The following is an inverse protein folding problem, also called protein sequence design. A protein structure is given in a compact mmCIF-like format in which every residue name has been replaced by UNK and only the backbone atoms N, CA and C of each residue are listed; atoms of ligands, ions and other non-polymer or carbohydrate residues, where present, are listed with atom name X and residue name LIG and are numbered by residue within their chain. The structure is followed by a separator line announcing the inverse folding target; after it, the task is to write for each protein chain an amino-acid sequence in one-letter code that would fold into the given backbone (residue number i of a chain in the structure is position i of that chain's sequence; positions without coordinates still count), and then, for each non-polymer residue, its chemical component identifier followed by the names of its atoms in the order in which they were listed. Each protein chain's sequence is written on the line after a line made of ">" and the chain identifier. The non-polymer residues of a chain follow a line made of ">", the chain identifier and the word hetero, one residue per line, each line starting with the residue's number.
data_IF_784063217457
#
_entry.id   IF_784063217457
#
_cell.length_a   1.000
_cell.length_b   1.000
_cell.length_c   1.000
_cell.angle_alpha   90.00
_cell.angle_beta   90.00
_cell.angle_gamma   90.00
#
_symmetry.space_group_name_H-M   'P 1'
#
loop_
_entity.id
_entity.type
_entity.pdbx_description
1 polymer ?
#
# COMPACT_ATOMS: atom_id res chain seq x y z
N UNK A 1 6.68 2.28 22.94
CA UNK A 1 6.90 1.76 23.92
C UNK A 1 6.00 0.60 24.67
N UNK A 2 6.46 -0.37 25.66
CA UNK A 2 5.95 -0.86 26.78
C UNK A 2 5.34 -2.37 26.14
N UNK A 3 4.86 -2.45 24.74
CA UNK A 3 4.21 -3.81 23.96
C UNK A 3 5.28 -4.41 23.16
N UNK A 4 5.22 -5.83 22.95
CA UNK A 4 6.09 -6.39 22.32
C UNK A 4 5.96 -6.00 21.06
N UNK A 5 7.22 -6.02 20.00
CA UNK A 5 7.44 -5.58 18.93
C UNK A 5 8.13 -6.44 18.24
N UNK A 6 7.56 -7.46 17.94
CA UNK A 6 8.32 -8.80 17.34
C UNK A 6 8.48 -8.68 15.63
N UNK A 7 7.93 -8.15 14.81
CA UNK A 7 8.05 -7.79 12.99
C UNK A 7 7.64 -9.81 13.12
N UNK A 8 7.04 -10.51 13.76
CA UNK A 8 6.80 -12.04 13.41
C UNK A 8 8.31 -12.65 13.55
N UNK A 9 9.60 -12.32 13.82
CA UNK A 9 10.53 -12.73 13.76
C UNK A 9 10.75 -13.85 15.45
N UNK A 10 10.44 -14.97 15.46
CA UNK A 10 10.67 -15.67 16.28
C UNK A 10 11.87 -15.76 17.59
N UNK A 11 12.71 -15.06 17.16
CA UNK A 11 13.73 -14.97 17.87
C UNK A 11 13.78 -13.44 18.56
N UNK A 12 12.55 -12.77 18.42
CA UNK A 12 12.63 -11.46 18.40
C UNK A 12 11.29 -11.36 19.43
N UNK A 13 10.65 -12.78 20.01
CA UNK A 13 9.12 -12.28 20.57
C UNK A 13 8.81 -12.06 21.61
N UNK A 14 10.04 -11.91 22.43
CA UNK A 14 10.09 -11.45 23.84
C UNK A 14 10.45 -9.65 23.98
N UNK A 15 10.83 -9.22 22.74
CA UNK A 15 11.54 -7.78 22.19
C UNK A 15 10.22 -6.73 22.66
N UNK A 16 10.89 -5.61 23.39
CA UNK A 16 9.95 -4.63 24.28
C UNK A 16 10.46 -3.39 23.26
N UNK A 17 10.50 -2.44 23.02
CA UNK A 17 11.09 -0.75 22.65
C UNK A 17 10.37 -0.72 24.52
N UNK A 18 11.74 0.57 24.20
CA UNK A 18 11.15 1.08 25.29
C UNK A 18 11.17 2.97 24.84
N UNK A 19 11.14 3.09 23.58
CA UNK A 19 10.63 4.67 22.94
C UNK A 19 9.58 4.61 21.99
N UNK A 20 8.90 5.33 22.13
CA UNK A 20 7.45 4.92 20.54
C UNK A 20 7.91 5.65 19.52
N UNK A 21 7.60 4.88 18.93
CA UNK A 21 7.60 5.51 17.28
C UNK A 21 7.02 7.44 17.01
N UNK A 22 7.71 8.06 16.39
CA UNK A 22 7.03 9.00 16.48
C UNK A 22 5.61 9.54 15.83
N UNK A 23 5.06 8.51 15.22
CA UNK A 23 4.21 8.67 14.50
C UNK A 23 2.78 7.99 16.29
N UNK A 24 3.29 7.16 16.84
CA UNK A 24 2.82 6.76 17.57
C UNK A 24 2.50 8.31 18.94
N UNK A 25 4.11 8.75 18.90
CA UNK A 25 4.24 9.86 19.89
C UNK A 25 3.07 11.02 19.98
N UNK A 26 2.85 11.28 18.41
CA UNK A 26 1.80 12.33 17.79
C UNK A 26 0.44 12.12 17.98
N UNK A 27 0.25 10.57 17.92
CA UNK A 27 -1.16 10.41 18.20
C UNK A 27 -1.93 10.39 19.69
N UNK A 28 -0.64 10.01 20.35
CA UNK A 28 -0.96 10.00 21.84
C UNK A 28 -1.10 11.88 22.65
N UNK A 29 -0.23 12.18 22.05
CA UNK A 29 -0.21 13.63 22.28
C UNK A 29 -1.88 14.31 21.78
N UNK A 30 -2.21 14.02 20.44
CA UNK A 30 -3.09 14.36 20.36
C UNK A 30 -4.89 13.90 21.06
N UNK A 31 -4.51 12.96 22.41
CA UNK A 31 -5.33 12.37 23.22
C UNK A 31 -5.02 10.69 22.89
N UNK A 32 -5.07 10.12 21.66
CA UNK A 32 -5.41 9.14 21.61
C UNK A 32 -4.59 7.82 22.24
N UNK A 33 -5.83 6.93 22.30
CA UNK A 33 -5.42 5.61 23.17
C UNK A 33 -5.11 4.17 22.48
N UNK A 34 -4.11 4.32 22.84
CA UNK A 34 -3.14 3.17 21.82
C UNK A 34 -3.83 1.74 22.73
N UNK A 35 -4.64 0.89 22.03
CA UNK A 35 -5.75 -0.66 22.69
C UNK A 35 -4.39 -1.53 22.49
N UNK A 36 -3.37 -1.49 21.15
CA UNK A 36 -2.36 -2.82 21.19
C UNK A 36 -1.89 -2.78 20.14
N UNK A 37 -0.99 -4.07 19.34
CA UNK A 37 -0.70 -4.23 18.36
C UNK A 37 -1.08 -5.51 17.56
N UNK A 38 -1.07 -5.41 16.20
CA UNK A 38 -2.08 -6.21 15.72
C UNK A 38 -0.74 -7.35 14.70
N UNK A 39 -1.31 -8.35 14.20
CA UNK A 39 -0.50 -9.40 13.63
C UNK A 39 -0.13 -8.61 12.34
N UNK A 40 0.95 -9.75 11.95
CA UNK A 40 1.74 -8.94 10.60
C UNK A 40 2.21 -10.47 10.21
N UNK A 41 2.78 -10.23 8.84
CA UNK A 41 3.69 -11.70 8.53
C UNK A 41 5.60 -11.27 8.80
N UNK A 42 5.60 -12.17 9.27
CA UNK A 42 7.52 -12.40 9.24
C UNK A 42 8.47 -11.04 8.28
N UNK A 43 8.67 -10.19 8.97
CA UNK A 43 9.74 -9.01 8.09
C UNK A 43 8.78 -8.33 7.58
N UNK A 44 6.94 -8.19 8.04
CA UNK A 44 6.40 -7.72 7.32
C UNK A 44 6.34 -8.23 5.45
N UNK A 45 7.12 -9.31 5.26
CA UNK A 45 7.23 -9.62 3.59
C UNK A 45 6.51 -10.41 3.27
N UNK A 46 4.91 -10.17 3.27
CA UNK A 46 3.73 -10.73 2.50
C UNK A 46 2.30 -10.15 2.72
N UNK A 47 1.71 -10.58 1.45
CA UNK A 47 0.11 -10.27 1.68
C UNK A 47 -0.47 -11.04 2.46
N UNK A 48 -0.10 -12.02 3.25
CA UNK A 48 -0.51 -12.43 4.58
C UNK A 48 0.03 -12.74 5.73
N UNK A 49 -1.00 -11.83 6.74
CA UNK A 49 -0.64 -11.79 8.12
C UNK A 49 -0.75 -12.92 8.92
N UNK A 50 0.51 -13.89 9.02
CA UNK A 50 0.60 -14.68 9.54
C UNK A 50 2.23 -15.13 10.48
N UNK A 51 2.48 -16.06 11.27
CA UNK A 51 3.51 -15.62 12.08
C UNK A 51 3.58 -16.71 12.95
N UNK A 52 4.96 -17.77 13.36
CA UNK A 52 4.88 -18.74 14.43
C UNK A 52 4.61 -18.19 15.99
N UNK A 53 4.46 -16.70 16.29
CA UNK A 53 4.68 -16.19 17.17
C UNK A 53 2.92 -16.22 17.76
N UNK A 54 2.19 -15.63 16.75
CA UNK A 54 0.69 -14.74 16.90
C UNK A 54 -0.08 -16.19 16.08
N UNK A 55 0.20 -16.82 15.18
CA UNK A 55 -0.69 -17.64 14.23
C UNK A 55 -0.70 -16.85 13.44
N UNK A 56 -2.28 -17.50 12.64
CA UNK A 56 -2.45 -16.63 11.23
C UNK A 56 -3.85 -15.87 11.97
N UNK A 57 -3.85 -14.29 10.66
CA UNK A 57 -5.26 -13.78 11.05
C UNK A 57 -5.98 -14.06 9.83
N UNK A 58 -7.04 -14.29 10.14
CA UNK A 58 -7.97 -14.75 8.95
C UNK A 58 -8.56 -13.45 8.22
N UNK A 59 -9.76 -13.59 7.69
CA UNK A 59 -10.58 -12.31 6.86
C UNK A 59 -11.49 -12.56 7.70
N UNK A 60 -12.52 -11.22 8.42
CA UNK A 60 -13.50 -11.37 8.90
C UNK A 60 -14.59 -11.80 8.14
N UNK A 61 -14.68 -11.35 6.61
CA UNK A 61 -16.08 -12.15 5.75
C UNK A 61 -15.45 -13.24 5.92
N UNK A 62 -14.56 -13.93 5.91
CA UNK A 62 -14.47 -15.53 5.22
C UNK A 62 -12.83 -15.96 5.59
N UNK A 63 -13.33 -16.79 6.67
CA UNK A 63 -12.13 -17.70 7.96
C UNK A 63 -11.00 -18.31 7.52
N UNK A 64 -11.67 -18.72 5.77
CA UNK A 64 -10.62 -19.76 4.89
C UNK A 64 -9.61 -18.50 3.88
N UNK A 65 -9.83 -16.98 4.27
CA UNK A 65 -8.98 -16.12 3.12
C UNK A 65 -8.14 -15.39 3.84
N UNK A 66 -7.50 -14.83 3.17
CA UNK A 66 -6.28 -13.54 3.78
C UNK A 66 -6.92 -12.64 3.91
N UNK A 67 -7.06 -11.52 5.20
CA UNK A 67 -7.13 -10.58 5.24
C UNK A 67 -6.33 -9.47 4.44
N UNK A 68 -5.24 -10.19 3.92
CA UNK A 68 -4.08 -9.24 3.50
C UNK A 68 -2.48 -8.87 4.04
N UNK A 69 -1.59 -8.58 3.92
CA UNK A 69 -0.99 -7.86 4.58
C UNK A 69 -0.16 -7.20 3.67
N UNK A 70 1.18 -6.10 4.52
CA UNK A 70 1.84 -6.81 5.74
C UNK A 70 0.38 -6.22 7.29
N UNK A 71 -0.09 -4.70 6.68
CA UNK A 71 -0.92 -4.92 8.04
C UNK A 71 -2.01 -5.23 8.36
N UNK A 72 -2.39 -6.92 7.51
CA UNK A 72 -3.69 -7.63 7.47
C UNK A 72 -4.40 -7.80 8.75
N UNK A 73 -3.23 -8.06 9.80
CA UNK A 73 -4.06 -7.52 11.57
C UNK A 73 -4.92 -6.65 11.95
N UNK A 74 -4.17 -5.74 11.47
CA UNK A 74 -4.49 -4.07 11.81
C UNK A 74 -6.13 -4.24 10.61
N UNK A 75 -6.22 -4.57 9.56
CA UNK A 75 -7.74 -4.21 8.65
C UNK A 75 -8.71 -5.40 9.52
N UNK A 76 -8.23 -6.60 9.69
CA UNK A 76 -9.39 -7.45 10.10
C UNK A 76 -9.71 -6.73 11.47
N UNK A 77 -8.72 -6.37 12.39
CA UNK A 77 -9.25 -5.85 13.97
C UNK A 77 -10.28 -4.51 13.55
N UNK A 78 -10.06 -3.78 12.51
CA UNK A 78 -10.73 -2.48 12.24
C UNK A 78 -12.35 -3.02 11.78
N UNK A 79 -12.03 -3.77 10.61
CA UNK A 79 -13.33 -4.81 9.95
C UNK A 79 -14.62 -5.44 10.90
N UNK A 80 -13.63 -5.71 12.11
CA UNK A 80 -14.60 -6.69 13.32
C UNK A 80 -14.59 -5.63 14.08
N UNK A 81 -14.35 -4.44 14.20
CA UNK A 81 -15.06 -3.47 14.95
C UNK A 81 -14.08 -2.65 16.31
N UNK A 82 -12.31 -3.84 16.33
CA UNK A 82 -11.89 -3.45 17.86
C UNK A 82 -11.10 -2.40 18.02
N UNK A 83 -11.67 -1.22 16.87
CA UNK A 83 -11.15 -0.43 17.00
C UNK A 83 -11.44 0.86 16.44
N UNK A 84 -11.41 2.07 16.44
CA UNK A 84 -11.54 3.26 15.54
C UNK A 84 -10.60 3.11 14.65
N UNK A 85 -9.37 3.59 14.44
CA UNK A 85 -8.37 3.69 13.81
C UNK A 85 -7.39 2.67 14.23
N UNK A 86 -6.32 2.58 13.15
CA UNK A 86 -5.58 1.94 13.27
C UNK A 86 -3.69 2.45 12.25
N UNK A 87 -2.79 1.93 12.61
CA UNK A 87 -1.90 2.98 11.59
C UNK A 87 -1.12 1.57 11.10
N UNK A 88 -0.31 1.44 9.91
CA UNK A 88 0.32 0.42 9.34
C UNK A 88 1.45 1.26 8.52
N UNK A 89 2.30 0.12 7.67
CA UNK A 89 3.07 1.17 6.32
C UNK A 89 2.59 0.46 5.12
N UNK A 90 3.17 0.75 4.28
CA UNK A 90 3.47 0.45 2.45
C UNK A 90 4.63 0.86 1.91
N UNK A 91 4.85 -0.47 1.48
CA UNK A 91 5.94 -0.64 0.20
C UNK A 91 5.96 -1.03 -0.61
N UNK A 92 5.13 -2.62 -0.86
CA UNK A 92 4.22 -3.31 -1.31
C UNK A 92 2.71 -3.00 -1.53
N UNK A 93 2.00 -2.24 -1.44
CA UNK A 93 0.95 -2.08 -0.81
C UNK A 93 0.25 -2.90 0.52
N UNK A 94 1.16 -2.75 1.50
CA UNK A 94 0.52 -3.04 2.91
C UNK A 94 -0.05 -2.69 3.63
N UNK A 95 -0.47 -1.21 2.86
CA UNK A 95 -2.13 -0.44 3.79
C UNK A 95 -2.78 -1.00 2.94
N UNK A 96 -3.09 -0.84 1.55
CA UNK A 96 -4.23 -0.43 0.95
C UNK A 96 -4.47 -1.82 0.36
N UNK A 97 -3.67 -3.10 0.39
CA UNK A 97 -3.74 -4.63 0.16
C UNK A 97 -4.98 -5.27 1.27
N UNK A 98 -4.35 -5.19 2.38
CA UNK A 98 -5.36 -5.48 3.51
C UNK A 98 -6.41 -4.51 3.68
N UNK A 99 -6.84 -2.92 3.55
CA UNK A 99 -7.75 -2.03 3.52
C UNK A 99 -8.50 -2.71 2.16
N UNK A 100 -8.52 -2.85 1.05
CA UNK A 100 -9.20 -3.69 -0.38
C UNK A 100 -9.51 -5.10 0.59
N UNK A 101 -8.97 -6.10 0.72
CA UNK A 101 -9.44 -7.36 1.32
C UNK A 101 -10.53 -6.86 2.43
N UNK A 102 -10.37 -6.39 3.36
CA UNK A 102 -10.82 -6.23 4.41
C UNK A 102 -12.28 -5.30 4.29
N UNK A 103 -12.47 -4.69 3.33
CA UNK A 103 -13.15 -3.55 2.72
C UNK A 103 -13.30 -2.39 3.67
N UNK A 104 -12.21 -2.01 4.01
CA UNK A 104 -11.94 -0.57 5.16
C UNK A 104 -11.10 0.42 4.48
N UNK A 105 -11.24 1.62 4.71
CA UNK A 105 -9.96 2.56 3.89
C UNK A 105 -8.85 2.45 4.13
N UNK A 106 -7.77 2.70 3.53
CA UNK A 106 -6.30 2.62 3.70
C UNK A 106 -5.63 4.01 2.99
N UNK A 107 -5.05 4.79 3.74
CA UNK A 107 -3.84 5.66 2.98
C UNK A 107 -2.72 5.42 3.14
N UNK A 108 -2.23 5.61 1.59
CA UNK A 108 -0.48 5.29 1.84
C UNK A 108 -0.18 6.98 0.74
N UNK A 109 0.37 7.84 2.17
CA UNK A 109 0.63 8.91 2.25
C UNK A 109 1.75 9.09 1.07
N UNK A 110 2.27 10.47 0.66
CA UNK A 110 3.06 10.77 -0.11
C UNK A 110 4.70 10.73 0.65
N UNK A 111 5.61 10.03 -0.08
CA UNK A 111 6.88 9.60 0.73
C UNK A 111 7.60 10.73 1.36
N UNK A 112 7.93 10.14 2.61
CA UNK A 112 8.71 11.32 3.69
C UNK A 112 7.81 12.25 3.97
N UNK A 113 6.14 12.31 3.96
CA UNK A 113 5.32 13.05 4.45
C UNK A 113 5.28 13.00 5.87
N UNK A 114 5.49 11.56 6.76
CA UNK A 114 5.08 11.02 7.59
C UNK A 114 6.40 10.43 7.92
N UNK A 115 7.35 11.08 8.97
CA UNK A 115 8.49 10.43 9.68
C UNK A 115 8.41 8.81 10.06
N UNK A 116 9.64 8.29 9.25
CA UNK A 116 9.35 6.35 10.01
C UNK A 116 10.13 6.17 11.12
N UNK A 117 10.65 7.22 12.11
CA UNK A 117 11.22 7.22 13.21
C UNK A 117 10.41 6.06 14.24
N UNK A 118 11.38 5.11 14.44
CA UNK A 118 10.54 3.78 15.19
C UNK A 118 9.65 2.39 14.16
N UNK A 119 10.22 2.99 12.97
CA UNK A 119 9.19 2.09 12.37
C UNK A 119 10.39 1.27 11.75
N UNK A 120 11.37 0.61 12.57
CA UNK A 120 11.96 -0.25 12.09
C UNK A 120 12.00 -1.71 12.99
N UNK A 121 13.04 -2.36 12.13
CA UNK A 121 13.31 -4.00 12.45
C UNK A 121 13.73 -4.13 13.74
N UNK A 122 13.06 -5.17 14.92
CA UNK A 122 13.71 -4.85 16.09
C UNK A 122 14.96 -6.23 16.27
N UNK A 123 16.18 -5.62 16.57
CA UNK A 123 16.32 -5.23 17.70
C UNK A 123 16.65 -3.35 17.41
N UNK A 124 16.54 -3.05 16.39
CA UNK A 124 17.23 -1.39 16.00
C UNK A 124 16.65 -0.80 16.52
N UNK A 125 17.40 0.25 17.04
CA UNK A 125 16.44 1.67 18.10
C UNK A 125 16.20 2.35 16.90
N UNK A 126 15.40 3.61 16.94
CA UNK A 126 14.31 4.48 16.29
C UNK A 126 15.32 5.45 15.83
N UNK A 127 15.99 5.17 14.29
CA UNK A 127 16.94 6.44 13.92
C UNK A 127 15.95 7.29 13.02
N UNK A 128 16.32 8.75 13.09
CA UNK A 128 15.34 9.29 12.20
C UNK A 128 16.14 9.75 10.92
N UNK A 129 15.36 8.00 9.90
CA UNK A 129 16.15 8.09 8.28
C UNK A 129 14.62 7.44 7.87
N UNK A 130 14.23 8.17 6.57
CA UNK A 130 13.27 7.90 5.72
C UNK A 130 13.72 6.07 5.06
N UNK A 131 13.15 5.09 4.92
CA UNK A 131 13.10 4.03 4.05
C UNK A 131 12.84 4.29 3.06
N UNK A 132 13.76 4.08 1.98
CA UNK A 132 13.35 3.96 1.15
C UNK A 132 12.28 3.46 0.02
N UNK A 133 11.06 4.21 -0.75
CA UNK A 133 10.10 3.80 -0.82
C UNK A 133 8.31 3.18 0.10
N UNK A 134 9.18 3.39 1.49
CA UNK A 134 8.50 2.84 2.87
C UNK A 134 7.78 4.01 2.91
N UNK A 135 6.03 3.96 3.48
CA UNK A 135 5.81 4.81 4.14
C UNK A 135 4.85 4.03 5.81
N UNK A 136 4.94 5.53 6.25
CA UNK A 136 3.74 5.16 7.81
C UNK A 136 2.45 5.75 6.98
N UNK A 137 1.08 4.66 7.15
CA UNK A 137 0.00 5.82 6.97
C UNK A 137 -1.26 4.94 7.82
N UNK A 138 -2.53 6.02 7.59
CA UNK A 138 -3.33 5.55 8.62
C UNK A 138 -4.13 4.31 7.73
N UNK A 139 -5.03 3.90 8.59
CA UNK A 139 -6.43 2.90 8.51
C UNK A 139 -7.97 3.13 9.49
N UNK A 140 -9.13 3.38 8.48
CA UNK A 140 -9.84 3.39 9.12
C UNK A 140 -11.24 2.80 8.24
N UNK A 141 -12.87 2.41 9.48
CA UNK A 141 -13.87 2.37 8.62
C UNK A 141 -14.12 3.77 7.78
N UNK A 142 -13.96 4.83 7.72
CA UNK A 142 -14.49 6.29 7.13
C UNK A 142 -12.98 6.60 6.49
N UNK A 143 -13.46 8.09 5.60
CA UNK A 143 -12.24 8.46 4.96
C UNK A 143 -11.85 9.56 5.31
N UNK A 144 -12.98 10.38 6.04
CA UNK A 144 -13.18 10.92 6.76
C UNK A 144 -12.12 11.06 8.00
N UNK A 145 -11.61 9.83 8.82
CA UNK A 145 -10.77 9.72 9.62
C UNK A 145 -9.54 9.41 9.52
N UNK A 146 -9.47 8.95 7.89
CA UNK A 146 -8.10 9.04 7.75
C UNK A 146 -7.07 10.07 7.33
N UNK A 147 -8.31 11.49 7.20
CA UNK A 147 -7.73 12.90 7.05
C UNK A 147 -7.45 13.59 8.20
N UNK A 148 -8.41 13.05 9.55
CA UNK A 148 -7.85 13.31 10.66
C UNK A 148 -6.94 12.86 11.15
N UNK A 149 -6.31 11.71 10.81
CA UNK A 149 -5.08 10.92 11.59
C UNK A 149 -3.74 11.59 10.77
N UNK A 150 -4.10 11.55 9.68
CA UNK A 150 -2.94 12.20 8.72
C UNK A 150 -2.37 13.12 9.38
N UNK A 151 -3.81 14.43 9.42
CA UNK A 151 -2.91 15.88 9.97
C UNK A 151 -2.53 15.87 11.43
N UNK A 152 -2.99 14.81 12.28
CA UNK A 152 -2.20 14.54 13.72
C UNK A 152 -0.79 13.81 13.14
N UNK A 153 -0.56 13.07 12.30
CA UNK A 153 0.65 12.32 12.12
C UNK A 153 1.70 12.87 11.16
N UNK A 154 0.91 13.74 10.44
CA UNK A 154 2.28 14.83 9.24
C UNK A 154 3.21 15.64 9.35
N UNK A 155 4.18 15.79 9.00
CA UNK A 155 4.96 17.28 9.52
C UNK A 155 6.39 16.48 9.72
N UNK A 156 7.53 16.71 9.51
CA UNK A 156 9.26 16.40 9.30
C UNK A 156 9.17 16.04 10.92
N UNK A 157 10.56 15.52 11.16
CA UNK A 157 11.22 15.16 12.57
C UNK A 157 11.87 16.23 12.95
N UNK A 158 11.14 16.17 14.31
CA UNK A 158 11.61 17.45 15.25
C UNK A 158 13.66 17.25 15.12
N UNK A 159 13.81 15.97 15.12
CA UNK A 159 15.17 15.84 15.38
C UNK A 159 16.18 16.15 14.10
N UNK A 160 15.33 16.65 13.29
CA UNK A 160 16.05 16.56 11.45
C UNK A 160 15.58 18.07 11.06
N UNK A 161 14.39 17.57 9.94
CA UNK A 161 13.95 18.54 9.19
C UNK A 161 13.22 19.75 9.95
N UNK A 162 12.42 18.93 10.91
CA UNK A 162 11.51 19.64 12.20
C UNK A 162 12.11 21.08 12.53
N UNK A 163 13.44 21.05 12.31
CA UNK A 163 14.25 22.57 13.06
C UNK A 163 14.05 23.36 12.56
N UNK A 164 13.95 23.11 10.79
CA UNK A 164 14.15 24.53 10.32
C UNK A 164 12.84 24.62 9.45
N UNK A 165 11.83 23.37 9.02
CA UNK A 165 10.81 23.25 8.33
C UNK A 165 9.84 23.08 8.88
N UNK A 166 8.39 23.14 8.41
CA UNK A 166 7.16 23.72 9.15
C UNK A 166 6.13 22.38 7.84
N UNK A 167 5.11 21.65 7.69
CA UNK A 167 4.62 21.47 6.66
C UNK A 167 3.31 22.38 6.98
N UNK A 168 2.75 22.53 5.53
CA UNK A 168 1.93 23.67 5.28
C UNK A 168 1.29 22.59 3.72
N UNK A 169 0.26 21.73 3.83
CA UNK A 169 -0.15 20.71 3.09
C UNK A 169 -1.36 21.35 2.31
N UNK A 170 -1.43 21.56 1.30
CA UNK A 170 -2.55 22.28 0.23
C UNK A 170 -3.40 21.67 0.52
N UNK A 171 -4.97 22.39 0.68
CA UNK A 171 -6.62 22.39 0.71
C UNK A 171 -6.72 20.72 -0.44
N UNK A 172 -7.54 20.02 -0.59
CA UNK A 172 -7.66 19.57 -1.78
C UNK A 172 -8.62 20.07 -3.23
N UNK A 173 -7.83 19.65 -3.99
CA UNK A 173 -8.29 20.33 -5.32
C UNK A 173 -10.05 21.21 -4.93
N UNK A 174 -10.69 20.38 -4.75
CA UNK A 174 -11.62 20.11 -5.03
C UNK A 174 -13.15 19.82 -4.05
N UNK A 175 -14.30 20.20 -3.54
CA UNK A 175 -14.87 19.65 -2.63
C UNK A 175 -16.23 19.49 -3.27
N UNK A 176 -16.55 19.21 -4.02
CA UNK A 176 -17.54 18.50 -5.12
C UNK A 176 -16.81 17.50 -6.12
N UNK A 177 -18.12 16.32 -6.60
CA UNK A 177 -17.92 15.43 -7.36
C UNK A 177 -17.58 15.61 -8.99
N UNK A 178 -18.20 16.63 -8.79
CA UNK A 178 -18.86 17.52 -10.31
C UNK A 178 -17.65 18.67 -10.51
N UNK A 179 -16.58 18.40 -9.78
CA UNK A 179 -15.85 19.45 -10.40
C UNK A 179 -14.47 18.41 -10.57
N UNK A 180 -13.94 17.23 -9.88
CA UNK A 180 -13.30 16.27 -10.52
C UNK A 180 -13.02 15.84 -11.86
N UNK A 181 -12.09 15.70 -11.87
CA UNK A 181 -11.08 15.24 -13.52
C UNK A 181 -10.46 13.97 -12.78
N UNK A 182 -10.82 12.71 -13.72
CA UNK A 182 -10.75 11.68 -12.80
C UNK A 182 -9.97 10.84 -14.05
N UNK A 183 -9.00 10.31 -13.89
CA UNK A 183 -8.38 9.26 -14.79
C UNK A 183 -8.65 7.94 -14.65
N UNK A 184 -9.49 6.92 -14.84
CA UNK A 184 -9.84 5.63 -14.55
C UNK A 184 -9.20 4.35 -15.63
N UNK A 185 -8.57 3.35 -14.75
CA UNK A 185 -7.90 2.09 -15.36
C UNK A 185 -8.22 1.25 -14.86
N UNK A 186 -8.73 0.39 -15.66
CA UNK A 186 -9.44 -1.09 -15.18
C UNK A 186 -8.38 -2.18 -15.23
N UNK A 187 -7.43 -2.12 -16.08
CA UNK A 187 -7.02 -3.25 -16.76
C UNK A 187 -5.37 -2.64 -17.90
N UNK A 188 -4.28 -3.53 -17.90
CA UNK A 188 -2.97 -3.06 -18.67
C UNK A 188 -2.79 -4.68 -19.24
N UNK A 189 -2.33 -4.05 -21.00
CA UNK A 189 -1.70 -5.51 -21.11
C UNK A 189 -0.42 -6.88 -20.64
N UNK A 190 0.23 -6.06 -19.62
CA UNK A 190 1.28 -6.54 -18.75
C UNK A 190 0.47 -6.67 -17.29
N UNK A 191 -0.71 -6.08 -16.85
CA UNK A 191 -1.53 -6.20 -15.29
C UNK A 191 -3.00 -6.81 -15.35
N UNK A 192 -3.01 -7.95 -15.60
CA UNK A 192 -4.35 -8.44 -15.36
C UNK A 192 -5.08 -7.80 -14.49
N UNK A 193 -6.31 -7.88 -14.67
CA UNK A 193 -7.43 -7.43 -13.65
C UNK A 193 -8.61 -8.19 -13.96
N UNK A 194 -9.19 -9.33 -12.59
CA UNK A 194 -10.11 -9.77 -13.06
C UNK A 194 -11.16 -9.19 -13.20
N UNK A 195 -12.35 -9.61 -13.73
CA UNK A 195 -13.34 -9.34 -14.43
C UNK A 195 -14.35 -8.59 -13.10
N UNK A 196 -14.61 -9.27 -11.96
CA UNK A 196 -14.93 -8.66 -10.82
C UNK A 196 -14.64 -7.21 -10.68
N UNK A 197 -13.75 -7.15 -10.23
CA UNK A 197 -12.66 -6.49 -10.16
C UNK A 197 -12.92 -4.90 -11.42
N UNK A 198 -12.80 -5.51 -12.29
CA UNK A 198 -12.76 -4.37 -13.66
C UNK A 198 -14.54 -4.00 -13.49
N UNK A 199 -15.32 -4.53 -13.43
CA UNK A 199 -17.19 -4.59 -13.21
C UNK A 199 -17.15 -3.47 -12.10
N UNK A 200 -16.84 -3.88 -11.30
CA UNK A 200 -16.84 -2.70 -10.20
C UNK A 200 -16.30 -1.04 -10.78
N UNK A 201 -14.81 -1.29 -10.72
CA UNK A 201 -14.66 -0.45 -11.65
C UNK A 201 -15.23 0.78 -12.79
N UNK A 202 -16.01 0.05 -13.66
CA UNK A 202 -16.61 0.45 -14.29
C UNK A 202 -17.98 1.13 -13.76
N UNK A 203 -18.45 0.41 -12.59
CA UNK A 203 -19.59 0.93 -12.33
C UNK A 203 -19.59 2.03 -11.21
N UNK A 204 -18.24 2.51 -10.50
CA UNK A 204 -17.79 3.52 -10.09
C UNK A 204 -17.50 4.22 -10.95
N UNK A 205 -16.92 4.04 -11.96
CA UNK A 205 -16.99 5.46 -13.37
C UNK A 205 -17.50 5.56 -13.33
N UNK A 206 -18.93 5.01 -13.99
CA UNK A 206 -20.51 5.78 -14.37
C UNK A 206 -20.74 5.66 -13.45
N UNK A 207 -20.98 5.54 -12.12
CA UNK A 207 -21.52 6.50 -11.05
C UNK A 207 -20.72 7.73 -11.01
N UNK A 208 -19.61 7.88 -10.94
CA UNK A 208 -18.91 9.25 -11.13
C UNK A 208 -19.29 10.10 -12.06
N UNK A 209 -19.49 9.91 -13.25
CA UNK A 209 -19.74 10.53 -14.17
C UNK A 209 -21.43 10.77 -14.29
N UNK A 210 -22.50 10.41 -13.67
CA UNK A 210 -23.53 10.64 -13.10
C UNK A 210 -23.26 11.83 -12.37
N UNK A 211 -22.60 11.47 -11.30
CA UNK A 211 -22.45 12.52 -10.06
C UNK A 211 -21.86 14.07 -10.78
N UNK A 212 -22.05 14.06 -12.11
CA UNK A 212 -21.08 14.82 -12.92
C UNK A 212 -19.62 15.39 -12.96
N UNK A 213 -18.85 14.14 -12.54
CA UNK A 213 -17.21 13.79 -12.25
C UNK A 213 -17.08 14.05 -14.15
N UNK A 214 -16.10 14.28 -14.29
CA UNK A 214 -15.36 14.40 -15.59
C UNK A 214 -14.02 13.23 -15.81
N UNK A 215 -15.21 11.76 -16.38
CA UNK A 215 -14.16 10.42 -16.00
C UNK A 215 -14.03 10.20 -17.74
N UNK A 216 -12.26 10.05 -17.47
CA UNK A 216 -11.83 9.49 -18.77
C UNK A 216 -10.97 8.31 -18.29
N UNK A 217 -10.88 7.86 -19.66
CA UNK A 217 -10.35 5.90 -19.72
C UNK A 217 -9.21 5.61 -20.35
N UNK A 218 -8.30 6.98 -20.82
CA UNK A 218 -7.50 7.09 -21.80
C UNK A 218 -6.55 8.15 -21.59
N UNK A 219 -5.19 8.50 -21.26
CA UNK A 219 -4.70 9.46 -21.35
C UNK A 219 -3.38 9.22 -22.07
N UNK A 220 -2.50 10.17 -23.03
CA UNK A 220 -1.74 9.76 -23.45
C UNK A 220 -0.24 10.22 -22.88
N UNK A 221 -0.53 10.97 -21.68
CA UNK A 221 0.72 11.21 -20.51
C UNK A 221 0.50 9.88 -19.76
N UNK A 222 -0.31 9.26 -19.89
CA UNK A 222 -0.22 8.01 -18.31
C UNK A 222 1.33 7.07 -18.97
N UNK A 223 1.98 6.95 -17.93
CA UNK A 223 3.45 6.65 -18.22
C UNK A 223 3.16 5.08 -18.49
N UNK A 224 4.33 4.39 -19.13
CA UNK A 224 4.44 3.03 -19.56
C UNK A 224 4.32 1.96 -18.38
N UNK A 225 3.15 1.62 -18.05
CA UNK A 225 2.87 0.65 -16.61
C UNK A 225 4.18 -0.80 -16.80
N UNK A 226 4.48 -1.23 -17.75
CA UNK A 226 5.37 -2.05 -17.99
C UNK A 226 6.89 -1.92 -17.92
N UNK A 227 7.43 -0.76 -17.88
CA UNK A 227 8.70 -0.22 -17.61
C UNK A 227 8.78 0.33 -16.21
N UNK A 228 7.81 0.75 -16.01
CA UNK A 228 7.55 1.34 -14.73
C UNK A 228 7.62 0.10 -13.26
N UNK A 229 6.79 -0.99 -13.84
CA UNK A 229 6.73 -1.78 -12.93
C UNK A 229 8.40 -2.62 -12.60
N UNK A 230 9.07 -3.10 -14.00
CA UNK A 230 9.99 -3.78 -14.17
C UNK A 230 11.31 -2.62 -13.36
N UNK A 231 10.87 -1.31 -13.36
CA UNK A 231 11.78 -0.12 -12.52
C UNK A 231 11.58 -0.29 -10.95
N UNK A 232 10.38 -0.60 -10.58
CA UNK A 232 9.74 -0.86 -9.02
C UNK A 232 10.47 -1.77 -8.68
N UNK A 233 10.32 -3.23 -9.22
CA UNK A 233 10.76 -4.39 -9.26
C UNK A 233 12.49 -4.26 -8.63
N UNK A 234 12.95 -3.74 -9.15
CA UNK A 234 14.27 -3.44 -9.12
C UNK A 234 14.76 -2.99 -8.22
N UNK A 235 13.96 -1.42 -7.99
CA UNK A 235 14.27 -0.64 -6.38
C UNK A 235 14.11 -1.13 -5.27
N UNK A 236 12.43 -1.86 -5.42
CA UNK A 236 12.45 -2.68 -4.24
C UNK A 236 12.76 -4.00 -3.85
N UNK A 237 13.98 -4.49 -4.77
CA UNK A 237 14.52 -5.63 -4.38
C UNK A 237 16.24 -5.21 -3.85
N UNK A 238 16.42 -4.29 -4.21
CA UNK A 238 17.35 -3.62 -3.97
C UNK A 238 17.55 -2.54 -2.74
N UNK A 239 16.07 -2.38 -1.90
CA UNK A 239 15.95 -2.32 -0.86
C UNK A 239 16.34 -3.29 0.01
N UNK A 240 15.10 -3.96 -0.25
CA UNK A 240 14.74 -5.14 0.64
C UNK A 240 16.01 -6.22 0.35
N UNK A 241 16.95 -6.87 -0.53
CA UNK A 241 17.58 -7.18 -0.60
C UNK A 241 19.05 -7.15 0.24
N UNK A 242 19.07 -5.79 0.74
CA UNK A 242 20.09 -5.49 1.47
C UNK A 242 19.50 -5.78 2.99
N UNK A 243 18.87 -6.74 3.13
CA UNK A 243 18.65 -7.36 4.75
C UNK A 243 18.63 -9.19 4.55
N UNK A 244 19.11 -9.38 3.29
CA UNK A 244 18.68 -11.10 3.20
C UNK A 244 20.49 -11.43 3.98
N UNK A 245 19.72 -13.07 4.52
CA UNK A 245 21.20 -13.85 5.01
C UNK A 245 22.17 -13.98 3.70
N UNK A 246 23.66 -13.40 4.37
CA UNK A 246 24.38 -13.20 3.18
C UNK A 246 24.43 -14.86 2.09
N UNK A 247 23.84 -15.83 2.39
CA UNK A 247 24.14 -17.24 1.64
C UNK A 247 22.65 -17.23 0.34
N UNK A 248 21.58 -16.27 1.29
CA UNK A 248 20.78 -15.78 0.27
C UNK A 248 21.08 -14.59 -0.84
N UNK A 249 21.55 -13.80 -0.39
CA UNK A 249 21.83 -12.26 -0.81
C UNK A 249 23.10 -13.08 -2.37
N UNK A 250 24.21 -14.09 -2.18
CA UNK A 250 24.63 -14.30 -2.72
C UNK A 250 24.20 -15.40 -3.92
N UNK A 251 23.55 -16.32 -3.35
CA UNK A 251 22.28 -16.89 -4.13
C UNK A 251 21.94 -16.26 -5.37
N UNK A 252 21.20 -15.19 -5.00
CA UNK A 252 20.26 -14.24 -5.62
C UNK A 252 20.98 -13.51 -6.28
N UNK A 253 22.52 -12.69 -5.78
CA UNK A 253 23.34 -12.71 -7.14
C UNK A 253 24.18 -13.25 -8.11
N UNK A 254 24.41 -14.80 -7.70
CA UNK A 254 24.49 -15.57 -8.84
C UNK A 254 23.60 -15.99 -9.99
N UNK A 255 22.29 -16.45 -9.33
CA UNK A 255 21.10 -16.23 -10.75
C UNK A 255 20.65 -15.19 -11.34
N UNK A 256 20.85 -13.50 -10.86
CA UNK A 256 20.90 -12.90 -11.44
C UNK A 256 22.05 -12.69 -12.75
N UNK A 257 23.13 -13.27 -12.39
CA UNK A 257 24.31 -13.15 -13.04
C UNK A 257 24.21 -14.11 -14.41
N UNK A 258 23.31 -15.28 -14.12
CA UNK A 258 23.34 -16.23 -15.12
C UNK A 258 21.89 -15.79 -16.20
N UNK A 259 21.27 -14.80 -16.18
CA UNK A 259 20.04 -14.00 -16.58
C UNK A 259 20.50 -13.80 -17.89
N UNK A 260 19.55 -14.28 -18.86
CA UNK A 260 19.59 -13.55 -20.23
C UNK A 260 19.76 -11.88 -20.03
N UNK A 261 20.11 -11.08 -20.76
CA UNK A 261 19.79 -9.38 -21.08
C UNK A 261 18.65 -9.46 -21.50
N UNK A 262 18.01 -10.63 -22.36
CA UNK A 262 16.66 -10.12 -23.00
C UNK A 262 15.24 -10.94 -22.05
N UNK A 263 15.76 -11.42 -20.79
CA UNK A 263 14.57 -11.93 -20.58
C UNK A 263 14.32 -10.51 -19.48
N UNK A 264 12.87 -9.88 -19.49
CA UNK A 264 12.74 -8.57 -18.53
C UNK A 264 10.96 -8.81 -18.12
N UNK A 265 10.74 -10.35 -17.99
CA UNK A 265 10.19 -10.38 -16.51
C UNK A 265 10.28 -9.91 -15.44
N UNK A 266 9.10 -9.59 -14.69
CA UNK A 266 9.41 -9.63 -13.04
C UNK A 266 10.13 -9.86 -12.65
N UNK A 267 9.93 -11.10 -12.73
CA UNK A 267 10.94 -12.10 -11.49
C UNK A 267 12.35 -12.13 -11.65
N UNK A 268 13.04 -11.87 -13.08
CA UNK A 268 14.58 -11.27 -13.65
C UNK A 268 14.67 -10.15 -12.96
N UNK A 269 13.94 -8.77 -13.15
CA UNK A 269 13.83 -8.12 -12.46
C UNK A 269 14.23 -7.63 -10.74
N UNK A 270 13.46 -8.35 -10.24
CA UNK A 270 13.96 -8.65 -9.46
C UNK A 270 14.77 -9.01 -8.55
N UNK A 271 15.80 -10.49 -9.36
CA UNK A 271 16.79 -10.86 -8.82
C UNK A 271 17.73 -9.98 -9.43
N UNK A 272 17.44 -8.87 -10.63
CA UNK A 272 18.55 -8.10 -10.99
C UNK A 272 18.56 -6.86 -9.77
N UNK A 273 16.98 -6.52 -8.89
CA UNK A 273 17.44 -5.59 -7.99
C UNK A 273 18.42 -5.94 -6.52
N UNK A 274 18.23 -7.06 -6.59
CA UNK A 274 18.87 -7.78 -5.04
C UNK A 274 20.59 -7.62 -5.54
N UNK A 275 20.91 -7.90 -6.68
CA UNK A 275 22.42 -8.09 -7.45
C UNK A 275 22.72 -6.32 -7.67
N UNK A 276 21.87 -5.52 -7.37
CA UNK A 276 21.67 -3.88 -7.85
C UNK A 276 23.11 -3.26 -7.16
N UNK A 277 23.91 -2.68 -8.30
CA UNK A 277 25.12 -1.82 -7.98
C UNK A 277 24.75 -0.53 -7.10
N UNK A 278 25.43 0.39 -6.73
CA UNK A 278 25.18 1.79 -6.03
C UNK A 278 25.55 2.27 -7.68
N UNK A 279 26.08 2.34 -8.60
CA UNK A 279 25.85 2.77 -9.60
C UNK A 279 24.64 2.40 -10.37
N UNK A 280 24.37 1.64 -10.48
CA UNK A 280 23.17 1.18 -11.24
C UNK A 280 21.72 1.58 -10.61
N UNK A 281 22.13 1.52 -9.02
CA UNK A 281 21.25 2.25 -8.65
C UNK A 281 20.60 3.87 -8.74
N UNK A 282 21.36 4.70 -8.33
CA UNK A 282 21.77 5.75 -9.20
C UNK A 282 21.29 6.28 -10.41
N UNK A 283 21.41 5.33 -11.37
CA UNK A 283 20.70 5.06 -13.10
C UNK A 283 19.09 5.40 -12.44
N UNK A 284 19.12 4.15 -11.85
CA UNK A 284 17.57 3.65 -11.66
C UNK A 284 16.92 4.75 -10.79
N UNK A 285 17.43 5.59 -9.95
CA UNK A 285 17.17 6.55 -9.12
C UNK A 285 16.54 7.47 -10.25
N UNK A 286 17.27 8.13 -10.80
CA UNK A 286 17.26 8.89 -11.78
C UNK A 286 16.05 8.35 -13.41
N UNK A 287 15.73 7.29 -13.34
CA UNK A 287 14.42 7.16 -14.30
C UNK A 287 13.28 7.13 -13.65
N UNK A 288 13.12 7.18 -11.73
CA UNK A 288 11.97 7.19 -10.97
C UNK A 288 11.74 8.97 -10.99
N UNK A 289 13.12 9.67 -10.98
CA UNK A 289 13.25 10.99 -11.47
C UNK A 289 12.29 11.48 -12.42
N UNK A 290 12.44 10.88 -12.97
CA UNK A 290 11.93 11.26 -14.85
C UNK A 290 9.90 10.77 -14.88
N UNK A 291 10.08 9.49 -13.99
CA UNK A 291 8.74 8.76 -13.94
C UNK A 291 8.02 9.92 -13.04
N UNK A 292 8.40 10.37 -11.67
CA UNK A 292 7.70 11.23 -10.91
C UNK A 292 8.08 12.87 -12.42
N UNK A 293 8.35 13.23 -13.07
CA UNK A 293 8.03 14.16 -14.06
C UNK A 293 6.49 13.87 -15.24
N UNK A 294 6.86 12.66 -15.52
CA UNK A 294 5.56 12.34 -16.28
C UNK A 294 4.42 12.50 -15.45
N UNK A 295 4.18 11.66 -13.63
CA UNK A 295 2.89 12.00 -13.13
C UNK A 295 2.62 13.20 -12.78
N UNK A 296 3.65 14.30 -12.54
CA UNK A 296 3.10 15.83 -12.40
C UNK A 296 2.91 16.22 -13.60
N UNK A 297 2.68 15.81 -15.15
CA UNK A 297 2.28 16.65 -16.00
C UNK A 297 0.98 15.66 -15.85
N UNK A 298 0.83 14.62 -15.94
CA UNK A 298 -0.89 13.77 -15.76
C UNK A 298 -1.58 14.62 -14.99
N UNK A 299 -1.00 14.96 -14.06
CA UNK A 299 -1.86 15.92 -12.89
C UNK A 299 -2.42 17.22 -13.39
N UNK A 300 -1.49 18.05 -14.28
CA UNK A 300 -2.30 18.87 -14.80
C UNK A 300 -3.48 18.81 -15.34
N UNK A 301 -3.78 17.81 -15.92
CA UNK A 301 -4.73 17.55 -16.68
C UNK A 301 -5.62 16.85 -15.42
N UNK A 302 -5.30 15.89 -14.80
CA UNK A 302 -6.22 15.34 -13.34
C UNK A 302 -6.10 15.72 -12.32
N UNK A 303 -6.82 15.32 -11.69
CA UNK A 303 -6.78 15.60 -10.16
C UNK A 303 -6.74 14.51 -9.28
N UNK A 304 -7.24 12.87 -9.79
CA UNK A 304 -6.92 11.38 -9.34
C UNK A 304 -7.03 10.88 -10.49
N UNK A 305 -6.17 9.69 -10.43
CA UNK A 305 -6.27 8.00 -10.76
C UNK A 305 -6.67 7.14 -10.23
N UNK A 306 -7.92 6.63 -10.78
CA UNK A 306 -8.41 5.44 -10.02
C UNK A 306 -7.97 3.97 -10.89
N UNK A 307 -7.50 3.15 -9.85
CA UNK A 307 -6.91 2.07 -10.74
C UNK A 307 -7.21 0.75 -9.91
N UNK A 308 -7.15 -0.32 -9.97
CA UNK A 308 -6.72 -1.54 -8.94
C UNK A 308 -6.03 -1.33 -7.92
N UNK A 309 -6.19 -2.38 -7.32
CA UNK A 309 -5.10 -2.34 -5.40
C UNK A 309 -4.26 -3.86 -6.14
N UNK A 310 -5.11 -4.80 -5.85
CA UNK A 310 -4.94 -6.15 -6.39
C UNK A 310 -5.97 -6.50 -7.47
N UNK A 311 -5.38 -7.36 -8.40
CA UNK A 311 -6.09 -8.25 -9.42
C UNK A 311 -7.49 -8.71 -9.12
N UNK A 312 -7.43 -9.00 -7.54
CA UNK A 312 -8.66 -10.51 -7.50
C UNK A 312 -9.33 -10.04 -5.94
N UNK A 313 -10.10 -10.36 -5.84
CA UNK A 313 -10.67 -10.37 -4.22
C UNK A 313 -9.86 -11.32 -3.55
N UNK A 314 -10.04 -11.11 -2.10
CA UNK A 314 -9.10 -11.74 -0.81
C UNK A 314 -8.96 -13.63 -1.40
N UNK A 315 -8.22 -14.11 -1.25
CA UNK A 315 -7.53 -15.37 -2.17
C UNK A 315 -7.82 -16.48 -0.86
N UNK A 316 -7.68 -17.67 -1.05
CA UNK A 316 -7.60 -18.54 -0.13
C UNK A 316 -5.90 -18.41 0.46
N UNK A 317 -5.81 -18.59 1.94
CA UNK A 317 -4.03 -18.82 2.36
C UNK A 317 -3.48 -19.69 1.93
N UNK A 318 -2.01 -19.52 1.36
CA UNK A 318 -1.24 -20.41 0.85
C UNK A 318 0.10 -19.84 1.84
N UNK A 319 0.98 -20.33 2.50
CA UNK A 319 1.71 -20.54 3.59
C UNK A 319 2.95 -20.73 2.82
N UNK A 320 3.15 -21.53 1.51
CA UNK A 320 4.25 -22.42 0.93
C UNK A 320 5.52 -21.10 1.53
N UNK A 321 6.52 -21.88 1.44
CA UNK A 321 7.89 -20.51 1.97
C UNK A 321 7.89 -19.81 0.67
N UNK A 322 8.10 -20.37 -0.49
CA UNK A 322 8.33 -19.54 -2.01
C UNK A 322 7.36 -19.03 -2.26
N UNK A 323 7.49 -17.76 -1.72
CA UNK A 323 6.68 -16.89 -2.70
C UNK A 323 5.99 -16.71 -4.19
N UNK A 324 8.20 -16.98 -4.51
CA UNK A 324 7.79 -17.08 -6.08
C UNK A 324 6.88 -18.20 -7.25
N UNK A 325 6.71 -19.49 -6.07
CA UNK A 325 6.29 -20.50 -6.65
C UNK A 325 5.01 -20.35 -6.10
N UNK A 326 3.86 -19.65 -5.14
CA UNK A 326 2.23 -19.03 -5.32
C UNK A 326 1.90 -18.87 -6.11
N UNK A 327 0.45 -18.79 -6.60
CA UNK A 327 0.13 -18.63 -8.13
C UNK A 327 -1.74 -17.60 -7.09
N UNK A 328 -1.60 -16.95 -7.83
CA UNK A 328 -3.27 -16.56 -7.76
C UNK A 328 -3.60 -16.53 -8.90
N UNK A 329 -5.20 -16.83 -8.67
CA UNK A 329 -6.45 -16.99 -9.90
C UNK A 329 -6.67 -15.50 -10.49
N UNK A 330 -6.47 -14.83 -11.21
CA UNK A 330 -7.14 -13.86 -11.95
C UNK A 330 -7.98 -14.43 -13.65
N UNK A 331 -9.53 -14.55 -13.41
CA UNK A 331 -10.19 -14.61 -14.52
C UNK A 331 -10.40 -16.36 -14.56
N UNK A 332 -9.88 -17.03 -13.64
CA UNK A 332 -9.56 -18.43 -13.59
C UNK A 332 -7.92 -19.19 -13.75
N UNK A 333 -7.35 -17.98 -14.68
CA UNK A 333 -5.90 -18.47 -14.82
C UNK A 333 -4.86 -18.23 -13.84
N UNK A 334 -3.64 -19.00 -13.95
CA UNK A 334 -2.83 -18.91 -12.78
C UNK A 334 -1.88 -18.16 -13.10
N UNK A 335 -1.54 -16.92 -12.24
CA UNK A 335 -0.26 -15.69 -12.21
C UNK A 335 0.34 -16.13 -11.21
N UNK A 336 1.41 -15.29 -11.20
CA UNK A 336 2.54 -15.14 -10.30
C UNK A 336 2.27 -14.20 -9.18
N UNK A 337 2.58 -14.86 -7.88
CA UNK A 337 1.81 -13.69 -6.76
C UNK A 337 2.74 -12.45 -6.67
N UNK A 338 3.80 -12.98 -6.61
CA UNK A 338 4.81 -11.67 -6.22
C UNK A 338 4.71 -10.30 -7.61
N UNK A 339 4.66 -11.13 -8.96
CA UNK A 339 4.40 -9.83 -10.09
C UNK A 339 2.74 -9.01 -10.03
N UNK A 340 2.78 -9.69 -8.63
CA UNK A 340 0.68 -8.39 -8.78
C UNK A 340 1.61 -6.97 -7.65
N UNK A 341 2.86 -6.99 -7.15
CA UNK A 341 3.09 -5.80 -6.65
C UNK A 341 3.46 -4.80 -7.62
N UNK A 342 2.78 -5.14 -8.82
CA UNK A 342 3.16 -3.92 -9.93
C UNK A 342 2.12 -2.98 -9.76
N UNK A 343 0.84 -3.29 -9.60
CA UNK A 343 -0.93 -2.36 -9.29
C UNK A 343 -0.25 -1.89 -7.86
N UNK A 344 -0.03 -2.23 -6.94
CA UNK A 344 0.18 -0.94 -5.65
C UNK A 344 1.70 -0.45 -5.86
N UNK A 345 2.69 -0.58 -6.78
CA UNK A 345 3.91 0.10 -7.19
C UNK A 345 3.93 1.18 -8.26
N UNK A 346 2.06 1.24 -9.16
CA UNK A 346 2.01 2.35 -9.26
C UNK A 346 2.35 3.74 -9.37
N UNK A 347 1.91 3.70 -7.22
CA UNK A 347 1.83 4.78 -6.49
C UNK A 347 3.14 4.87 -5.79
N UNK A 348 3.83 3.54 -5.43
CA UNK A 348 4.62 3.30 -4.24
C UNK A 348 5.86 3.92 -5.51
N UNK A 349 6.41 4.11 -6.44
CA UNK A 349 7.47 3.71 -7.35
C UNK A 349 7.62 5.33 -7.07
N UNK A 350 6.68 6.16 -7.54
CA UNK A 350 6.95 7.60 -8.00
C UNK A 350 6.84 8.30 -6.34
N UNK A 351 6.34 7.75 -5.48
CA UNK A 351 6.26 8.39 -3.60
C UNK A 351 5.35 8.79 -3.56
N UNK A 352 3.77 8.97 -4.66
CA UNK A 352 2.70 9.39 -5.13
C UNK A 352 1.61 8.92 -3.40
N UNK A 353 0.83 9.74 -3.01
CA UNK A 353 -0.29 9.55 -2.17
C UNK A 353 -1.16 8.59 -3.33
N UNK A 354 -1.90 7.70 -2.00
CA UNK A 354 -2.99 6.28 -2.69
C UNK A 354 -4.05 6.25 -1.52
N UNK A 355 -5.13 6.67 -1.55
CA UNK A 355 -6.09 6.47 -0.67
C UNK A 355 -7.29 4.86 -1.03
N UNK A 356 -7.00 3.91 -0.73
CA UNK A 356 -7.51 2.57 -0.85
C UNK A 356 -9.21 3.16 -0.13
N UNK A 357 -10.31 2.35 -0.83
CA UNK A 357 -11.77 2.58 -0.73
C UNK A 357 -12.25 1.44 -0.82
N UNK A 358 -13.24 0.82 -0.46
CA UNK A 358 -14.45 -0.07 -0.63
C UNK A 358 -15.30 0.43 -1.82
N UNK A 359 -15.41 -0.63 -2.67
CA UNK A 359 -16.25 0.08 -3.57
C UNK A 359 -17.76 -1.38 -3.71
N UNK A 360 -17.89 -2.19 -2.80
CA UNK A 360 -18.95 -2.74 -2.76
C UNK A 360 -18.16 -4.24 -2.54
N UNK A 361 -19.18 -5.21 -2.82
CA UNK A 361 -18.44 -6.87 -2.91
C UNK A 361 -18.98 -7.95 -4.42
N UNK A 362 -17.91 -8.50 -3.95
CA UNK A 362 -18.02 -9.73 -5.02
C UNK A 362 -19.04 -10.59 -4.74
N UNK A 363 -19.14 -11.51 -5.90
CA UNK A 363 -20.23 -12.33 -6.06
C UNK A 363 -20.68 -13.11 -4.80
N UNK A 364 -19.19 -14.06 -4.19
CA UNK A 364 -18.94 -14.64 -2.92
C UNK A 364 -18.97 -14.15 -1.85
N UNK A 365 -19.66 -12.51 -1.91
CA UNK A 365 -19.51 -11.57 -0.55
C UNK A 365 -18.44 -10.90 -0.05
N UNK A 366 -17.22 -11.22 -0.75
CA UNK A 366 -15.56 -11.01 -0.48
C UNK A 366 -15.93 -9.32 -0.85
N UNK A 367 -15.12 -8.64 0.15
CA UNK A 367 -15.54 -6.50 -0.47
C UNK A 367 -13.98 -6.88 -1.76
N UNK A 368 -14.54 -5.80 -1.75
CA UNK A 368 -13.72 -5.47 -3.47
C UNK A 368 -13.75 -3.63 -3.44
N UNK A 369 -12.30 -3.37 -3.86
CA UNK A 369 -12.21 -1.91 -3.82
C UNK A 369 -11.15 -1.45 -4.80
N UNK A 370 -10.75 -0.29 -4.88
CA UNK A 370 -9.85 0.68 -5.67
C UNK A 370 -9.06 1.64 -5.02
N UNK A 371 -7.72 2.00 -5.89
CA UNK A 371 -6.95 2.87 -5.31
C UNK A 371 -7.26 4.41 -6.05
N UNK A 372 -7.24 5.31 -5.23
CA UNK A 372 -7.68 6.86 -5.47
C UNK A 372 -5.91 7.40 -5.93
N UNK A 373 -5.24 7.23 -6.54
CA UNK A 373 -3.50 8.05 -6.56
C UNK A 373 -4.28 9.27 -6.73
N UNK A 374 -2.95 10.23 -6.01
CA UNK A 374 -3.41 11.99 -5.97
C UNK A 374 -1.79 12.45 -6.67
N UNK A 375 -1.89 13.37 -6.72
CA UNK A 375 -0.56 14.67 -7.05
C UNK A 375 0.29 14.38 -5.90
N UNK A 376 1.66 14.35 -5.94
CA UNK A 376 2.49 14.48 -4.74
C UNK A 376 2.68 15.72 -3.48
N UNK A 377 2.54 15.39 -2.64
CA UNK A 377 2.48 16.79 -1.58
C UNK A 377 0.51 16.86 -1.64
N UNK A 378 -0.43 16.47 -2.48
CA UNK A 378 -1.40 16.95 -2.37
C UNK A 378 -2.54 15.74 -1.98
N UNK A 379 -2.08 15.14 -0.45
CA UNK A 379 -2.35 14.34 0.23
C UNK A 379 -4.42 14.32 0.49
N UNK A 380 -4.37 15.76 0.51
CA UNK A 380 -5.76 15.85 0.80
C UNK A 380 -6.61 15.44 -0.20
N UNK A 381 -6.31 15.53 -1.62
CA UNK A 381 -7.12 15.37 -2.81
C UNK A 381 -7.67 14.26 -2.60
N UNK A 382 -6.79 13.10 -3.04
CA UNK A 382 -7.54 11.72 -2.73
C UNK A 382 -8.45 11.36 -1.93
N UNK A 383 -8.02 11.73 -0.45
CA UNK A 383 -8.89 11.26 1.17
C UNK A 383 -10.11 12.72 0.49
N UNK A 384 -10.31 13.70 -0.05
CA UNK A 384 -11.36 14.59 -0.21
C UNK A 384 -12.33 13.51 -1.17
N UNK A 385 -11.41 12.89 -2.25
CA UNK A 385 -12.56 12.48 -3.21
C UNK A 385 -12.69 11.07 -2.71
N UNK A 386 -12.52 10.30 -1.87
CA UNK A 386 -12.40 9.29 -0.88
C UNK A 386 -14.01 9.06 -0.17
N UNK A 387 -13.71 10.77 0.46
CA UNK A 387 -14.72 10.70 1.24
C UNK A 387 -15.78 11.17 0.42
N UNK A 388 -16.17 12.11 -0.40
CA UNK A 388 -17.10 12.32 -1.40
C UNK A 388 -17.81 11.08 -1.90
N UNK A 389 -17.25 10.10 -2.57
CA UNK A 389 -17.24 8.87 -3.09
C UNK A 389 -18.37 7.82 -1.86
N UNK A 390 -17.72 7.81 -0.59
CA UNK A 390 -18.12 7.18 0.53
C UNK A 390 -19.82 8.13 0.95
N UNK A 391 -19.78 9.41 0.87
CA UNK A 391 -20.82 10.28 1.56
C UNK A 391 -22.08 9.71 0.13
N UNK A 392 -21.37 9.41 -1.01
CA UNK A 392 -22.85 9.82 -2.21
C UNK A 392 -22.57 7.96 -2.70
N UNK A 393 -22.33 7.22 -2.38
CA UNK A 393 -22.45 6.09 -2.97
C UNK A 393 -21.98 4.88 -1.71
N UNK A 394 -21.93 5.20 -0.17
CA UNK A 394 -21.61 4.08 0.66
C UNK A 394 -20.29 3.86 0.81
N UNK A 395 -20.01 3.09 1.70
CA UNK A 395 -18.61 2.75 2.32
C UNK A 395 -18.26 1.42 2.69
N UNK A 396 -17.51 1.28 3.83
CA UNK A 396 -17.57 0.55 4.69
C UNK A 396 -19.40 -0.44 5.18
N UNK A 397 -19.05 -1.43 4.56
CA UNK A 397 -20.40 -2.49 5.17
C UNK A 397 -19.52 -3.68 6.24
N UNK A 398 -19.70 -3.38 8.18
CA UNK A 398 -19.39 -4.75 8.53
C UNK A 398 -19.27 -6.22 7.94
N UNK A 399 -19.05 -7.16 8.46
CA UNK A 399 -18.85 -8.49 7.99
C UNK A 399 -20.15 -8.99 9.15
N UNK A 400 -21.00 -10.24 8.18
CA UNK A 400 -21.80 -10.35 9.13
C UNK A 400 -21.96 -10.74 10.31
N UNK A 401 -20.74 -11.45 11.09
CA UNK A 401 -20.49 -12.18 12.23
C UNK A 401 -20.47 -11.19 12.80
N UNK A 402 -20.34 -9.80 12.64
CA UNK A 402 -19.86 -8.75 13.62
C UNK A 402 -20.97 -7.63 13.24
N UNK A 403 -21.98 -7.82 13.05
CA UNK A 403 -22.94 -7.09 12.97
C UNK A 403 -24.28 -6.55 13.63
N UNK A 404 -23.76 -7.35 15.16
CA UNK A 404 -24.87 -6.80 16.47
C UNK A 404 -24.30 -5.92 17.52
#
# INVERSE_FOLDING_TARGET
>A
AGLPTTWGFLPQKDFVPTEDALSIQRVKDAGGVILGKTNVPVGLADWQSYNEIYGTTNNPYDLGRTPGGSSGGSSAALAAGYGALSLGSDIGGSLRVPGFHCGIYAHKPTFALLPSRGHTPPPLPPLPFDRDLSVIGPMARGAADLALVLDVMAGPDPLEAGKAYRLDLPAARHTALKDFRILVIDSDPVLPTDKVIRGSIDKLASNLDKAGAKVSRASPLLPDFAASSRLYMRILLSFLGATFPPEVYAGACAAAAALPASNTSLQAERLRGIALSHRDWVIADGSRARLRAQWRELFKSFDAVICPIMPTPAYPHDHSPDQEQRKILIDGEPHVYTDQLAWPGIATLPGLPSTAIPTGFAPDGLPIGVQIVGPMLEDRTPLKLAELIEREFGGFVPPKAFDD
#
